data_IF_803023015276
#
_entry.id   IF_803023015276
#
_cell.length_a   1.000
_cell.length_b   1.000
_cell.length_c   1.000
_cell.angle_alpha   90.00
_cell.angle_beta   90.00
_cell.angle_gamma   90.00
#
_symmetry.space_group_name_H-M   'P 1'
#
loop_
_entity.id
_entity.type
_entity.pdbx_description
1 polymer ?
#
# COMPACT_ATOMS: atom_id res chain seq x y z
N UNK A 1 -5.86 23.37 -35.48
CA UNK A 1 -6.08 24.29 -33.90
C UNK A 1 -4.85 23.61 -32.81
N UNK A 2 -3.47 24.30 -32.68
CA UNK A 2 -3.07 23.75 -31.20
C UNK A 2 -3.80 23.63 -30.36
N UNK A 3 -4.76 22.97 -29.63
CA UNK A 3 -5.34 22.85 -28.20
C UNK A 3 -4.52 23.54 -27.21
N UNK A 4 -4.48 24.34 -26.80
CA UNK A 4 -3.50 25.27 -25.62
C UNK A 4 -3.56 24.54 -24.72
N UNK A 5 -2.16 24.58 -24.39
CA UNK A 5 -1.11 23.76 -23.66
C UNK A 5 -0.84 24.77 -22.24
N UNK A 6 -1.88 25.60 -22.13
CA UNK A 6 -2.26 26.68 -20.89
C UNK A 6 -2.69 26.37 -19.40
N UNK A 7 -2.02 26.38 -18.34
CA UNK A 7 -2.56 27.00 -17.57
C UNK A 7 -2.37 28.02 -16.68
N UNK A 8 -3.47 28.54 -16.20
CA UNK A 8 -3.62 29.90 -15.53
C UNK A 8 -2.95 29.55 -14.01
N UNK A 9 -2.23 30.43 -13.84
CA UNK A 9 -1.30 30.09 -12.83
C UNK A 9 -2.09 30.71 -11.38
N UNK A 10 -2.83 31.72 -11.96
CA UNK A 10 -3.51 32.34 -10.40
C UNK A 10 -4.42 31.57 -10.18
N UNK A 11 -5.60 31.21 -11.04
CA UNK A 11 -6.76 30.31 -11.00
C UNK A 11 -6.59 29.15 -10.37
N UNK A 12 -5.06 28.13 -10.44
CA UNK A 12 -4.69 26.99 -9.57
C UNK A 12 -4.57 27.54 -8.14
N UNK A 13 -3.95 28.74 -8.20
CA UNK A 13 -3.46 29.02 -6.86
C UNK A 13 -4.81 29.60 -6.14
N UNK A 14 -5.12 30.43 -6.29
CA UNK A 14 -6.79 30.89 -6.19
C UNK A 14 -7.89 29.92 -5.65
N UNK A 15 -8.02 28.75 -6.68
CA UNK A 15 -8.79 27.74 -6.65
C UNK A 15 -8.43 26.81 -5.23
N UNK A 16 -7.09 26.32 -4.86
CA UNK A 16 -6.81 25.60 -3.78
C UNK A 16 -7.02 26.50 -2.56
N UNK A 17 -6.76 28.28 -2.26
CA UNK A 17 -6.38 28.95 -1.29
C UNK A 17 -7.66 28.97 -0.56
N UNK A 18 -8.88 29.14 -1.45
CA UNK A 18 -10.52 29.38 -1.56
C UNK A 18 -11.07 28.04 -1.27
N UNK A 19 -10.33 26.73 -1.59
CA UNK A 19 -11.00 25.36 -1.10
C UNK A 19 -12.52 25.30 -2.05
N UNK A 20 -12.17 26.02 -3.29
CA UNK A 20 -13.67 26.31 -4.21
C UNK A 20 -13.31 24.47 -5.11
N UNK A 21 -12.50 24.36 -5.00
CA UNK A 21 -12.12 23.42 -6.49
C UNK A 21 -12.51 21.39 -5.95
N UNK A 22 -13.17 20.83 -6.76
CA UNK A 22 -13.43 19.16 -6.30
C UNK A 22 -12.03 18.59 -6.29
N UNK A 23 -10.97 19.45 -7.24
CA UNK A 23 -9.67 18.70 -6.93
C UNK A 23 -9.03 18.86 -5.77
N UNK A 24 -9.21 20.15 -4.56
CA UNK A 24 -8.85 19.89 -3.42
C UNK A 24 -9.29 19.36 -2.88
N UNK A 25 -10.56 19.08 -2.73
CA UNK A 25 -11.60 17.71 -2.04
C UNK A 25 -11.39 16.22 -2.27
N UNK A 26 -10.77 15.91 -3.42
CA UNK A 26 -10.73 14.48 -3.97
C UNK A 26 -9.97 14.00 -2.79
N UNK A 27 -9.18 14.24 -2.20
CA UNK A 27 -8.39 12.96 -1.01
C UNK A 27 -8.79 13.46 0.34
N UNK A 28 -9.81 12.42 1.47
CA UNK A 28 -9.75 12.47 2.52
C UNK A 28 -8.45 12.67 3.70
N UNK A 29 -7.58 12.56 2.99
CA UNK A 29 -6.16 12.27 3.68
C UNK A 29 -5.58 13.52 3.62
N UNK A 30 -5.70 14.63 2.90
CA UNK A 30 -5.14 15.78 3.19
C UNK A 30 -6.03 16.95 3.62
N UNK A 31 -5.12 18.13 4.03
CA UNK A 31 -5.68 19.33 4.72
C UNK A 31 -4.74 20.40 4.04
N UNK A 32 -5.73 21.41 4.36
CA UNK A 32 -5.02 22.87 3.98
C UNK A 32 -3.88 22.95 4.10
N UNK A 33 -2.62 23.32 3.77
CA UNK A 33 -1.50 23.38 3.66
C UNK A 33 -0.81 24.09 2.87
N UNK A 34 0.23 24.61 3.17
CA UNK A 34 1.77 25.59 2.16
C UNK A 34 2.07 24.43 1.25
N UNK A 35 2.54 22.96 1.95
CA UNK A 35 2.86 21.27 1.34
C UNK A 35 1.34 20.77 0.34
N UNK A 36 0.11 21.09 0.97
CA UNK A 36 -0.80 21.08 0.09
C UNK A 36 -1.34 21.62 -1.20
N UNK A 37 -0.83 22.86 -1.16
CA UNK A 37 -0.48 23.82 -2.15
C UNK A 37 0.26 23.37 -3.49
N UNK A 38 1.66 23.00 -2.88
CA UNK A 38 2.73 22.65 -3.88
C UNK A 38 2.69 21.43 -4.52
N UNK A 39 1.62 20.80 -3.84
CA UNK A 39 1.34 19.64 -4.68
C UNK A 39 0.16 19.63 -5.47
N UNK A 40 -0.87 20.37 -4.91
CA UNK A 40 -1.97 20.48 -6.18
C UNK A 40 -1.61 21.21 -7.02
N UNK A 41 -0.90 21.97 -7.27
CA UNK A 41 -0.03 22.88 -8.08
C UNK A 41 1.04 22.17 -9.45
N UNK A 42 1.71 21.32 -8.35
CA UNK A 42 2.48 20.60 -9.02
C UNK A 42 1.68 19.13 -9.60
N UNK A 43 0.83 18.37 -9.02
CA UNK A 43 0.35 18.02 -9.72
C UNK A 43 -0.62 18.04 -10.72
N UNK A 44 -0.95 19.31 -10.70
CA UNK A 44 -2.24 19.87 -11.92
C UNK A 44 -0.63 19.75 -13.34
N UNK A 45 0.12 20.62 -13.00
CA UNK A 45 1.16 20.27 -14.24
C UNK A 45 2.16 19.32 -14.61
N UNK A 46 1.74 18.21 -14.09
CA UNK A 46 2.22 16.95 -13.84
C UNK A 46 1.22 16.62 -14.77
N UNK A 47 0.04 16.09 -14.37
CA UNK A 47 -1.08 15.64 -14.48
C UNK A 47 -1.45 16.10 -16.30
N UNK A 48 -1.25 17.66 -16.77
CA UNK A 48 -1.40 18.13 -17.63
C UNK A 48 -0.57 17.48 -19.13
N UNK A 49 1.11 17.38 -18.50
CA UNK A 49 2.11 16.61 -18.77
C UNK A 49 2.05 15.36 -19.39
N UNK A 50 1.75 14.58 -18.40
CA UNK A 50 0.99 12.79 -18.74
C UNK A 50 0.32 12.88 -19.70
N UNK A 51 -1.11 13.77 -19.70
CA UNK A 51 -1.95 13.49 -20.85
C UNK A 51 -1.60 13.78 -22.12
N UNK A 52 -0.81 14.69 -22.36
CA UNK A 52 -0.31 15.46 -23.64
C UNK A 52 1.10 14.96 -24.51
N UNK A 53 2.04 14.53 -23.47
CA UNK A 53 2.88 13.85 -23.73
C UNK A 53 3.48 12.58 -23.85
N UNK A 54 2.91 11.85 -22.58
CA UNK A 54 2.66 10.42 -22.46
C UNK A 54 1.84 9.48 -23.09
N UNK A 55 0.62 9.56 -23.00
CA UNK A 55 -0.89 8.72 -23.46
C UNK A 55 -0.80 9.60 -25.04
N UNK A 56 -1.07 8.36 -25.50
CA UNK A 56 -1.85 8.72 -26.98
C UNK A 56 -3.26 9.91 -27.49
N UNK A 57 -2.60 9.96 -28.14
CA UNK A 57 -4.29 11.56 -28.45
C UNK A 57 -5.56 10.43 -28.28
N UNK A 58 -5.70 9.30 -28.53
CA UNK A 58 -7.02 8.68 -28.74
C UNK A 58 -7.69 8.39 -26.62
N UNK A 59 -6.32 8.41 -25.84
CA UNK A 59 -6.74 7.68 -24.67
C UNK A 59 -6.73 8.86 -24.09
N UNK A 60 -5.81 10.23 -24.11
CA UNK A 60 -6.50 11.14 -23.80
C UNK A 60 -7.36 12.16 -23.81
N UNK A 61 -8.12 11.75 -25.21
CA UNK A 61 -9.68 12.24 -25.65
C UNK A 61 -10.49 11.75 -24.45
N UNK A 62 -9.89 10.09 -24.76
CA UNK A 62 -10.62 9.35 -23.36
C UNK A 62 -10.98 10.00 -22.26
N UNK A 63 -10.18 10.11 -21.64
CA UNK A 63 -9.61 10.69 -19.79
C UNK A 63 -10.64 12.06 -20.17
N UNK A 64 -10.30 12.84 -20.94
CA UNK A 64 -10.72 14.02 -21.16
C UNK A 64 -12.22 14.18 -21.43
N UNK A 65 -13.01 13.37 -22.19
CA UNK A 65 -14.40 13.13 -22.12
C UNK A 65 -15.32 12.28 -21.29
N UNK A 66 -14.38 11.73 -20.28
CA UNK A 66 -14.63 11.23 -19.41
C UNK A 66 -15.60 9.57 -19.66
N UNK A 67 -14.98 9.09 -20.57
CA UNK A 67 -15.48 7.42 -21.21
C UNK A 67 -14.24 6.37 -20.84
N UNK A 68 -13.23 6.80 -20.00
CA UNK A 68 -11.67 6.45 -18.90
C UNK A 68 -11.00 7.42 -18.26
N UNK A 69 -11.13 6.96 -17.21
CA UNK A 69 -10.15 7.65 -16.04
C UNK A 69 -8.71 7.03 -16.14
N UNK A 70 -8.01 7.57 -16.49
CA UNK A 70 -6.60 7.37 -15.87
C UNK A 70 -6.13 7.70 -15.25
N UNK A 71 -5.99 6.61 -13.94
CA UNK A 71 -5.78 7.50 -12.18
C UNK A 71 -3.97 7.75 -12.43
N UNK A 72 -3.93 8.77 -10.88
CA UNK A 72 -2.87 9.03 -10.69
C UNK A 72 -1.97 9.99 -11.85
N UNK A 73 -2.29 10.73 -12.53
CA UNK A 73 -1.43 11.35 -13.92
C UNK A 73 -0.55 12.15 -13.28
N UNK A 74 -0.18 13.20 -11.58
CA UNK A 74 0.64 13.54 -11.17
C UNK A 74 1.80 12.90 -10.73
N UNK A 75 1.68 11.20 -10.96
CA UNK A 75 2.49 9.90 -10.67
C UNK A 75 2.92 9.42 -12.15
N UNK A 76 2.59 9.82 -13.09
CA UNK A 76 2.85 9.21 -14.37
C UNK A 76 4.00 8.60 -14.86
N UNK A 77 4.96 8.87 -13.98
CA UNK A 77 6.22 8.23 -14.35
C UNK A 77 6.85 7.17 -13.36
N UNK A 78 6.21 6.87 -12.25
CA UNK A 78 6.02 5.67 -11.12
C UNK A 78 5.63 4.66 -11.24
N UNK A 79 5.56 3.58 -10.47
CA UNK A 79 4.79 2.74 -9.90
C UNK A 79 3.08 3.05 -9.38
N UNK A 80 1.72 2.41 -9.40
CA UNK A 80 1.18 2.77 -8.86
C UNK A 80 1.22 2.15 -7.38
N UNK A 81 1.09 1.10 -6.47
CA UNK A 81 1.18 0.71 -5.22
C UNK A 81 1.80 -0.58 -5.26
N UNK A 82 2.24 -1.31 -4.56
CA UNK A 82 3.35 -1.81 -4.04
C UNK A 82 3.10 -2.67 -2.80
N UNK A 83 3.60 -4.21 -2.44
CA UNK A 83 3.96 -4.90 -1.06
C UNK A 83 5.20 -5.10 -1.43
N UNK A 84 5.69 -5.09 -0.61
CA UNK A 84 7.62 -5.24 -0.04
C UNK A 84 7.92 -6.21 0.46
N UNK A 85 8.94 -6.93 0.14
CA UNK A 85 9.71 -7.99 0.66
C UNK A 85 9.99 -7.37 2.44
N UNK A 86 9.46 -7.58 3.82
CA UNK A 86 9.75 -7.09 4.85
C UNK A 86 11.35 -7.94 5.04
N UNK A 87 11.13 -9.53 4.88
CA UNK A 87 12.84 -9.96 4.60
C UNK A 87 13.52 -9.58 3.98
N UNK A 88 13.49 -8.93 3.24
CA UNK A 88 14.61 -8.45 2.65
C UNK A 88 15.11 -7.32 3.07
N UNK A 89 14.12 -6.39 3.57
CA UNK A 89 14.56 -5.49 4.21
C UNK A 89 15.43 -5.57 6.03
N UNK A 90 14.71 -6.58 6.44
CA UNK A 90 15.43 -7.13 7.51
C UNK A 90 16.90 -8.04 7.18
N UNK A 91 16.69 -8.48 5.85
CA UNK A 91 18.60 -8.68 5.68
C UNK A 91 19.48 -7.93 5.27
N UNK A 92 18.55 -7.03 4.14
CA UNK A 92 19.81 -6.11 3.57
C UNK A 92 19.82 -5.00 4.07
N UNK A 93 18.88 -4.52 5.28
CA UNK A 93 18.94 -2.89 5.83
C UNK A 93 18.55 -2.01 4.60
N UNK A 94 18.44 -0.79 5.36
CA UNK A 94 17.98 0.08 4.38
C UNK A 94 18.95 0.93 3.36
N UNK A 95 18.40 0.76 2.19
CA UNK A 95 19.55 1.32 1.55
C UNK A 95 19.01 0.92 -0.03
N UNK A 96 20.44 1.29 -0.82
CA UNK A 96 20.38 0.65 -2.22
C UNK A 96 20.21 1.84 -3.14
N UNK A 97 20.67 3.28 -2.98
CA UNK A 97 20.69 4.27 -4.13
C UNK A 97 22.26 4.81 -4.00
N UNK A 98 22.51 4.84 -5.48
CA UNK A 98 24.05 5.34 -5.43
C UNK A 98 23.47 7.33 -4.59
N UNK A 99 24.46 7.64 -3.71
CA UNK A 99 24.83 8.37 -3.26
C UNK A 99 23.92 8.93 -2.01
N UNK A 100 23.23 8.01 -1.69
CA UNK A 100 22.38 8.30 -0.73
C UNK A 100 22.98 7.72 0.93
N UNK A 101 22.78 7.79 1.94
CA UNK A 101 22.90 7.19 3.38
C UNK A 101 22.08 5.88 3.25
N UNK A 102 22.89 5.06 3.81
CA UNK A 102 22.07 3.42 3.95
C UNK A 102 22.67 3.03 5.01
N UNK A 103 22.06 1.98 5.88
CA UNK A 103 22.15 1.59 7.11
C UNK A 103 21.93 0.28 7.30
N UNK A 104 22.63 -0.21 7.80
CA UNK A 104 22.94 -1.81 7.63
C UNK A 104 21.80 -2.82 8.64
N UNK A 105 21.43 -4.12 8.51
CA UNK A 105 19.98 -4.52 8.77
C UNK A 105 19.75 -4.12 10.12
N UNK A 106 18.66 -4.42 10.83
CA UNK A 106 18.43 -4.09 11.92
C UNK A 106 18.46 -5.28 12.56
N UNK A 107 19.12 -4.89 14.45
CA UNK A 107 19.20 -6.25 15.15
C UNK A 107 19.03 -5.93 16.13
N UNK A 108 17.97 -4.93 16.02
CA UNK A 108 16.97 -5.05 17.85
C UNK A 108 15.34 -4.78 17.15
N UNK A 109 14.49 -4.93 17.73
CA UNK A 109 12.87 -4.51 17.17
C UNK A 109 12.61 -2.96 16.77
N UNK A 110 12.99 -2.43 17.94
CA UNK A 110 13.29 -0.44 17.74
C UNK A 110 13.35 -0.39 16.77
N UNK A 111 14.41 -1.28 16.37
CA UNK A 111 15.56 -0.46 15.01
C UNK A 111 14.50 -1.35 13.78
N UNK A 112 14.29 -2.58 13.70
CA UNK A 112 13.53 -3.23 12.80
C UNK A 112 12.00 -2.39 12.42
N UNK A 113 11.33 -1.58 13.47
CA UNK A 113 9.70 -0.78 13.59
C UNK A 113 10.32 0.45 13.01
N UNK A 114 11.98 0.59 13.41
CA UNK A 114 12.30 2.10 12.41
C UNK A 114 12.33 1.93 11.37
N UNK A 115 12.81 0.62 11.12
CA UNK A 115 13.37 0.77 9.27
C UNK A 115 11.89 0.38 8.33
N UNK A 116 11.03 0.10 9.07
CA UNK A 116 10.14 -0.45 8.48
C UNK A 116 8.70 0.99 8.11
N UNK A 117 8.90 1.82 9.17
CA UNK A 117 8.46 3.22 9.16
C UNK A 117 8.88 3.92 7.92
N UNK A 118 10.17 4.03 8.33
CA UNK A 118 11.10 5.18 7.19
C UNK A 118 11.10 4.41 5.59
N UNK A 119 10.89 2.70 5.73
CA UNK A 119 10.85 2.70 4.05
C UNK A 119 8.78 2.44 3.76
N UNK A 120 8.18 2.48 4.30
CA UNK A 120 6.98 3.24 3.93
C UNK A 120 7.19 4.66 3.68
N UNK A 121 7.40 5.55 4.11
CA UNK A 121 7.52 6.92 4.26
C UNK A 121 8.57 7.42 2.88
N UNK A 122 9.71 6.45 2.36
CA UNK A 122 10.77 6.70 1.44
C UNK A 122 9.70 6.63 0.34
N UNK A 123 9.16 4.99 -0.02
CA UNK A 123 8.43 4.54 -0.79
C UNK A 123 7.33 5.44 -1.47
N UNK A 124 6.34 5.35 -0.23
CA UNK A 124 5.36 6.65 -0.52
C UNK A 124 5.66 7.96 -1.62
N UNK A 125 7.05 8.23 -0.92
CA UNK A 125 7.26 9.85 -2.09
C UNK A 125 7.59 9.19 -3.43
N UNK A 126 8.01 7.81 -3.68
CA UNK A 126 8.27 7.06 -5.10
C UNK A 126 7.56 6.36 -5.86
N UNK A 127 6.03 6.00 -5.09
CA UNK A 127 4.70 5.62 -5.58
C UNK A 127 3.37 6.51 -5.28
N UNK A 128 2.66 6.14 -6.68
CA UNK A 128 1.22 6.96 -5.94
C UNK A 128 0.45 6.59 -4.92
N UNK A 129 0.22 5.34 -5.13
CA UNK A 129 -0.70 4.64 -3.99
C UNK A 129 0.10 3.49 -2.71
N UNK A 130 -0.54 3.10 -2.27
CA UNK A 130 -0.24 2.43 -0.94
C UNK A 130 1.19 1.52 -0.86
N UNK A 131 1.71 1.58 0.28
CA UNK A 131 2.86 0.42 0.39
C UNK A 131 2.13 -0.50 1.37
N UNK A 132 3.07 -1.47 1.33
CA UNK A 132 2.41 -2.77 2.30
C UNK A 132 3.44 -3.38 2.66
N UNK A 133 3.32 -4.14 3.51
CA UNK A 133 4.22 -5.73 4.22
C UNK A 133 3.48 -6.29 5.01
N UNK A 134 3.21 -7.50 4.42
CA UNK A 134 3.21 -8.81 4.83
C UNK A 134 4.12 -9.79 5.60
N UNK A 135 2.74 -10.46 6.70
CA UNK A 135 3.27 -11.03 8.11
C UNK A 135 4.23 -10.65 8.76
N UNK A 136 3.76 -9.13 9.14
CA UNK A 136 4.53 -8.28 10.01
C UNK A 136 4.69 -8.84 11.65
N UNK A 137 3.92 -9.22 11.69
CA UNK A 137 4.19 -9.93 13.25
C UNK A 137 4.78 -11.21 13.21
N UNK A 138 4.73 -12.04 12.20
CA UNK A 138 5.54 -13.46 11.84
C UNK A 138 6.81 -12.78 12.20
N UNK A 139 6.85 -11.92 11.16
CA UNK A 139 8.51 -11.29 10.52
C UNK A 139 9.36 -10.83 11.55
N UNK A 140 8.61 -9.91 12.17
CA UNK A 140 9.09 -9.39 13.46
C UNK A 140 9.40 -9.82 15.02
N UNK A 141 8.31 -10.91 15.29
CA UNK A 141 8.49 -11.98 16.66
C UNK A 141 10.40 -12.27 16.87
N UNK A 142 10.69 -12.92 16.13
CA UNK A 142 11.87 -13.33 16.30
C UNK A 142 12.83 -12.29 17.28
N UNK A 143 12.50 -10.69 16.66
CA UNK A 143 13.43 -9.86 17.57
C UNK A 143 12.89 -9.50 18.71
N UNK A 144 11.27 -9.87 19.20
CA UNK A 144 11.14 -9.70 20.61
C UNK A 144 11.75 -11.07 21.44
N UNK A 145 11.77 -12.23 20.76
CA UNK A 145 12.31 -12.78 21.21
C UNK A 145 13.86 -12.82 22.16
N UNK A 146 14.76 -12.74 20.81
CA UNK A 146 16.70 -12.39 20.82
C UNK A 146 16.38 -11.26 21.92
N UNK A 147 16.05 -9.96 21.53
CA UNK A 147 15.49 -8.39 22.72
C UNK A 147 15.73 -8.81 24.19
N UNK A 148 14.85 -10.17 24.05
CA UNK A 148 13.80 -11.06 25.50
C UNK A 148 13.07 -9.17 26.25
N UNK A 149 12.36 -8.99 25.19
CA UNK A 149 11.61 -8.15 25.56
C UNK A 149 9.89 -7.92 26.30
N UNK A 150 10.23 -7.23 26.82
CA UNK A 150 9.02 -7.08 27.73
C UNK A 150 7.96 -6.49 27.29
N UNK A 151 6.18 -7.21 27.33
CA UNK A 151 5.01 -6.45 26.55
C UNK A 151 4.97 -4.69 26.46
N UNK A 152 5.74 -4.24 27.80
CA UNK A 152 5.66 -3.19 27.64
C UNK A 152 6.53 -2.22 26.63
N UNK A 153 7.42 -2.61 26.10
CA UNK A 153 8.88 -2.57 25.27
C UNK A 153 8.21 -2.59 24.15
N UNK A 154 7.57 -3.77 23.66
CA UNK A 154 7.22 -4.22 22.61
C UNK A 154 5.46 -3.31 22.19
N UNK A 155 4.90 -3.25 23.37
CA UNK A 155 3.72 -1.52 23.15
C UNK A 155 4.66 -0.38 22.79
N UNK A 156 5.39 0.09 23.50
CA UNK A 156 5.96 1.23 22.94
C UNK A 156 6.38 1.88 21.33
N UNK A 157 7.29 0.43 21.08
CA UNK A 157 7.44 0.69 19.80
C UNK A 157 6.43 0.35 18.94
N UNK A 158 5.58 -0.75 18.58
CA UNK A 158 4.30 -0.41 18.05
C UNK A 158 3.78 0.69 18.51
N UNK A 159 3.45 1.62 19.48
CA UNK A 159 2.84 2.73 19.31
C UNK A 159 3.67 3.99 19.02
N UNK A 160 5.05 4.16 19.01
CA UNK A 160 5.97 4.54 17.86
C UNK A 160 5.73 4.16 16.20
N UNK A 161 5.50 2.89 16.27
CA UNK A 161 5.03 2.88 14.53
C UNK A 161 4.08 3.34 14.31
N UNK A 162 2.55 2.99 14.60
CA UNK A 162 1.11 3.83 14.76
C UNK A 162 0.93 5.38 14.63
N UNK A 163 2.11 5.56 15.19
CA UNK A 163 1.86 7.29 15.57
C UNK A 163 2.20 7.72 14.62
N UNK A 164 3.63 7.47 14.27
CA UNK A 164 4.32 7.87 12.88
C UNK A 164 4.00 7.53 12.25
N UNK A 165 3.31 6.83 11.34
CA UNK A 165 2.29 6.62 9.92
C UNK A 165 1.41 7.49 10.08
N UNK A 166 0.40 7.90 11.28
CA UNK A 166 -0.50 8.89 11.34
C UNK A 166 0.07 10.32 11.38
N UNK A 167 0.87 10.97 11.63
CA UNK A 167 1.73 11.95 11.53
C UNK A 167 2.03 11.87 9.93
N UNK A 168 1.89 13.98 9.17
CA UNK A 168 2.04 13.74 7.89
C UNK A 168 3.53 14.09 7.71
N UNK A 169 3.96 13.33 6.75
CA UNK A 169 5.36 13.62 6.35
C UNK A 169 6.10 14.01 4.87
N UNK A 170 4.65 13.93 4.54
CA UNK A 170 5.05 14.03 2.49
C UNK A 170 4.61 15.73 2.22
N UNK A 171 5.34 15.82 1.10
CA UNK A 171 4.72 16.92 0.36
C UNK A 171 3.20 16.51 0.27
N UNK A 172 2.03 17.75 0.27
CA UNK A 172 0.61 17.13 0.19
C UNK A 172 0.37 17.53 1.87
N UNK A 173 0.84 17.15 2.97
CA UNK A 173 0.42 17.29 4.42
C UNK A 173 -0.43 16.20 4.12
N UNK A 174 0.13 15.01 3.56
CA UNK A 174 -0.70 13.65 3.61
C UNK A 174 0.08 12.81 4.50
N UNK A 175 -0.70 11.79 5.30
CA UNK A 175 -0.46 10.52 5.68
C UNK A 175 0.15 9.84 4.80
N UNK A 176 1.34 8.82 5.44
CA UNK A 176 1.59 7.48 4.43
C UNK A 176 1.06 6.49 3.89
N UNK A 177 0.42 6.05 3.12
CA UNK A 177 -0.86 5.46 2.93
C UNK A 177 -0.12 3.89 2.75
N UNK A 178 -0.41 3.28 3.74
CA UNK A 178 0.25 1.95 4.29
C UNK A 178 -0.61 0.82 5.02
N UNK A 179 -0.23 -0.38 4.80
CA UNK A 179 -1.11 -1.69 4.90
C UNK A 179 -0.22 -2.25 5.61
N UNK A 180 -0.44 -3.28 6.69
CA UNK A 180 0.08 -4.17 7.26
C UNK A 180 -0.47 -5.37 7.04
N UNK A 181 -0.34 -6.69 6.85
CA UNK A 181 -1.00 -7.59 7.15
C UNK A 181 -0.43 -8.72 8.39
N UNK A 182 -1.08 -9.04 9.15
CA UNK A 182 -0.76 -10.14 10.11
C UNK A 182 -1.59 -11.34 9.89
N UNK A 183 -0.24 -12.15 10.05
CA UNK A 183 -0.92 -14.18 10.01
C UNK A 183 -1.82 -14.08 10.64
N UNK A 184 -1.66 -13.36 12.44
CA UNK A 184 -2.33 -14.07 13.53
C UNK A 184 -1.98 -15.47 13.67
N UNK A 185 -2.21 -16.57 12.91
CA UNK A 185 -1.20 -18.18 13.36
C UNK A 185 -0.44 -18.00 12.15
N UNK A 186 0.97 -18.62 13.03
CA UNK A 186 1.94 -18.33 11.75
C UNK A 186 1.42 -19.29 10.53
N UNK A 187 1.53 -18.50 9.62
CA UNK A 187 1.61 -19.41 8.25
C UNK A 187 2.22 -20.42 7.60
N UNK A 188 1.49 -21.34 7.50
CA UNK A 188 2.76 -23.12 6.77
C UNK A 188 3.50 -22.44 6.25
N UNK A 189 3.75 -21.76 4.82
CA UNK A 189 5.04 -21.52 3.99
C UNK A 189 5.96 -20.41 4.84
N UNK A 190 5.86 -20.00 5.95
CA UNK A 190 6.71 -18.97 6.84
C UNK A 190 7.16 -20.08 7.79
N UNK A 191 6.57 -20.75 8.37
CA UNK A 191 6.40 -21.88 9.65
C UNK A 191 8.17 -22.06 9.70
N UNK A 192 8.30 -23.24 8.69
CA UNK A 192 9.32 -24.36 8.85
C UNK A 192 10.91 -23.53 8.15
N UNK A 193 10.26 -22.12 7.76
CA UNK A 193 11.63 -21.30 7.22
C UNK A 193 12.68 -20.82 8.26
N UNK A 194 14.11 -20.90 8.50
CA UNK A 194 14.95 -20.21 9.37
C UNK A 194 14.49 -18.65 9.56
N UNK A 195 14.59 -18.10 10.77
CA UNK A 195 14.24 -16.85 11.18
C UNK A 195 15.59 -15.55 10.69
N UNK A 196 15.16 -14.51 10.39
CA UNK A 196 16.16 -13.17 10.25
C UNK A 196 16.42 -12.64 11.62
N UNK A 197 17.72 -12.83 11.97
CA UNK A 197 17.97 -11.80 12.96
C UNK A 197 19.16 -10.85 12.69
N UNK A 198 19.36 -9.85 12.85
CA UNK A 198 20.60 -8.80 12.22
C UNK A 198 21.00 -9.17 11.26
N UNK A 199 20.36 -9.19 10.36
CA UNK A 199 20.59 -8.92 8.43
C UNK A 199 20.98 -11.10 8.31
N UNK A 200 21.07 -11.85 9.04
CA UNK A 200 21.31 -13.02 8.96
C UNK A 200 20.29 -14.11 9.42
N UNK A 201 20.27 -15.12 9.00
CA UNK A 201 19.09 -16.52 9.03
C UNK A 201 19.61 -16.95 10.29
N UNK A 202 19.07 -17.78 11.17
CA UNK A 202 19.14 -18.25 12.61
C UNK A 202 18.86 -19.62 12.22
N UNK A 203 18.98 -20.72 13.68
CA UNK A 203 18.44 -22.16 13.37
C UNK A 203 16.97 -22.39 13.45
N UNK A 204 16.73 -21.38 14.52
CA UNK A 204 15.58 -21.29 14.97
C UNK A 204 14.64 -21.08 13.87
N UNK A 205 13.24 -21.61 14.29
CA UNK A 205 12.10 -21.58 12.79
C UNK A 205 11.01 -20.62 13.25
N UNK A 206 10.27 -20.21 12.73
CA UNK A 206 9.29 -18.92 11.98
C UNK A 206 8.13 -19.58 13.73
N UNK A 207 7.56 -20.45 13.41
CA UNK A 207 6.80 -21.39 14.18
C UNK A 207 7.13 -21.57 15.66
N UNK A 208 8.24 -21.13 16.18
CA UNK A 208 8.47 -21.47 17.26
C UNK A 208 8.37 -19.93 18.14
N UNK A 209 7.98 -19.11 17.14
CA UNK A 209 7.71 -17.49 18.02
C UNK A 209 6.30 -17.11 18.36
N UNK A 210 5.10 -17.92 17.81
CA UNK A 210 3.97 -17.85 18.19
C UNK A 210 3.43 -16.89 19.36
N UNK A 211 4.07 -17.25 20.65
CA UNK A 211 3.71 -16.34 21.56
C UNK A 211 4.36 -14.72 21.37
N UNK A 212 5.51 -14.63 20.78
CA UNK A 212 5.87 -13.35 20.42
C UNK A 212 5.10 -12.10 19.24
N UNK A 213 5.11 -13.38 18.22
CA UNK A 213 3.52 -13.29 17.61
C UNK A 213 2.42 -12.26 17.81
N UNK A 214 1.40 -12.88 18.83
CA UNK A 214 0.96 -12.47 19.81
C UNK A 214 0.76 -11.40 20.18
N UNK A 215 2.20 -11.00 21.30
CA UNK A 215 2.42 -10.07 21.65
C UNK A 215 2.10 -8.87 20.95
N UNK A 216 3.14 -9.02 19.50
CA UNK A 216 2.80 -7.64 18.83
C UNK A 216 1.38 -7.54 18.37
N UNK A 217 0.53 -8.72 18.45
CA UNK A 217 -0.71 -8.39 17.84
C UNK A 217 -1.50 -7.93 18.88
N UNK A 218 -1.05 -8.10 20.26
CA UNK A 218 -1.79 -7.77 21.33
C UNK A 218 -1.66 -5.39 21.56
N UNK A 219 -0.24 -5.57 21.35
CA UNK A 219 -0.03 -4.32 21.32
C UNK A 219 -0.50 -3.30 20.37
N UNK A 220 -0.53 -3.64 19.16
CA UNK A 220 -0.95 -3.43 17.79
C UNK A 220 -2.64 -3.29 18.25
N UNK A 221 -3.05 -3.85 18.58
CA UNK A 221 -4.72 -3.73 18.85
C UNK A 221 -5.43 -2.99 19.89
N UNK A 222 -4.56 -3.18 20.75
CA UNK A 222 -4.36 -2.02 22.17
C UNK A 222 -4.34 -0.39 21.70
N UNK A 223 -3.10 -0.19 21.22
CA UNK A 223 -2.76 0.94 20.19
C UNK A 223 -3.98 1.82 19.90
N UNK A 224 -4.47 0.84 18.53
CA UNK A 224 -5.77 1.29 17.92
C UNK A 224 -6.65 1.38 18.25
N UNK A 225 -7.00 0.22 19.66
CA UNK A 225 -8.40 0.30 20.17
C UNK A 225 -8.17 1.64 21.27
N UNK A 226 -7.31 2.36 21.30
CA UNK A 226 -7.22 3.69 22.37
C UNK A 226 -7.40 5.03 21.39
N UNK A 227 -7.20 4.80 19.89
CA UNK A 227 -7.10 5.69 19.12
C UNK A 227 -6.26 7.08 19.76
N UNK A 228 -6.49 8.41 18.76
CA UNK A 228 -5.74 9.26 19.11
C UNK A 228 -6.36 9.70 20.11
N UNK A 229 -5.18 10.99 20.99
CA UNK A 229 -5.60 11.90 22.12
C UNK A 229 -6.88 12.23 22.12
N UNK A 230 -8.42 12.43 21.29
CA UNK A 230 -9.16 12.39 21.60
C UNK A 230 -10.22 11.29 21.16
N UNK A 231 -9.66 9.98 21.30
CA UNK A 231 -10.26 9.01 20.66
C UNK A 231 -10.67 8.56 19.28
N UNK A 232 -10.36 9.54 18.89
CA UNK A 232 -10.57 9.23 16.84
C UNK A 232 -9.64 8.05 16.56
N UNK A 233 -10.32 7.14 15.65
CA UNK A 233 -9.50 6.23 14.62
C UNK A 233 -7.86 6.67 14.15
N UNK A 234 -7.08 5.94 14.17
CA UNK A 234 -6.06 5.64 13.60
C UNK A 234 -6.26 5.15 12.33
N UNK A 235 -5.94 6.34 11.08
CA UNK A 235 -6.61 5.63 9.41
C UNK A 235 -5.53 4.58 9.06
N UNK A 236 -3.73 4.23 9.31
CA UNK A 236 -2.74 3.81 9.06
C UNK A 236 -1.64 3.23 10.47
N UNK A 237 -1.29 2.37 10.19
CA UNK A 237 -1.15 1.24 9.19
C UNK A 237 -2.71 0.38 8.93
N UNK A 238 -3.57 0.73 7.91
CA UNK A 238 -4.23 -0.47 7.30
C UNK A 238 -4.04 -1.78 8.15
N UNK A 239 -4.71 -2.24 8.67
CA UNK A 239 -4.67 -3.69 9.26
C UNK A 239 -5.03 -4.69 8.67
N UNK A 240 -4.69 -5.50 8.28
CA UNK A 240 -5.09 -6.86 7.69
C UNK A 240 -4.96 -8.07 8.35
N UNK A 241 -5.99 -8.83 8.60
CA UNK A 241 -5.76 -9.82 9.46
C UNK A 241 -6.24 -11.23 8.24
N UNK A 242 -5.16 -12.27 8.51
CA UNK A 242 -5.77 -13.48 7.91
C UNK A 242 -6.67 -14.21 8.78
N UNK A 243 -7.79 -14.66 8.41
CA UNK A 243 -8.83 -15.52 8.64
C UNK A 243 -8.96 -16.60 7.66
N UNK A 244 -8.02 -17.79 8.71
CA UNK A 244 -7.94 -19.32 8.29
C UNK A 244 -9.11 -20.18 9.11
N UNK A 245 -8.77 -21.39 8.72
CA UNK A 245 -9.96 -22.28 9.55
C UNK A 245 -9.19 -22.29 11.15
N UNK A 246 -7.91 -22.10 11.45
CA UNK A 246 -7.33 -22.43 12.81
C UNK A 246 -7.50 -20.94 13.19
N UNK A 247 -7.85 -19.83 13.00
CA UNK A 247 -7.93 -18.74 13.33
C UNK A 247 -9.15 -18.63 14.42
N UNK A 248 -9.85 -19.74 14.32
CA UNK A 248 -11.43 -19.82 15.72
C UNK A 248 -10.81 -20.56 17.01
N UNK A 249 -9.58 -21.82 16.16
CA UNK A 249 -9.74 -22.39 17.29
C UNK A 249 -8.48 -22.36 18.77
N UNK A 250 -8.56 -21.24 18.50
CA UNK A 250 -7.68 -20.51 19.76
C UNK A 250 -8.87 -19.34 19.92
N UNK A 251 -9.57 -19.40 21.57
CA UNK A 251 -10.41 -18.05 22.02
C UNK A 251 -9.79 -17.71 22.91
N UNK A 252 -9.22 -16.20 22.71
CA UNK A 252 -8.47 -15.86 24.08
C UNK A 252 -8.36 -14.28 23.50
N UNK A 253 -7.72 -13.39 24.72
CA UNK A 253 -8.17 -12.05 24.80
C UNK A 253 -7.73 -10.99 23.82
N UNK A 254 -6.74 -11.44 23.03
CA UNK A 254 -6.51 -10.70 21.32
C UNK A 254 -7.59 -11.27 20.22
N UNK A 255 -8.14 -12.10 20.59
CA UNK A 255 -9.52 -12.42 19.40
C UNK A 255 -10.83 -11.56 20.39
N UNK A 256 -11.00 -11.61 21.80
CA UNK A 256 -12.05 -10.33 22.20
C UNK A 256 -11.04 -9.05 21.61
N UNK A 257 -10.21 -8.81 21.92
CA UNK A 257 -9.88 -7.37 21.54
C UNK A 257 -9.75 -7.05 20.29
N UNK A 258 -9.59 -8.19 19.19
CA UNK A 258 -9.46 -8.00 17.99
C UNK A 258 -11.12 -7.16 17.52
N UNK A 259 -11.86 -7.95 18.36
CA UNK A 259 -13.52 -7.93 17.38
C UNK A 259 -14.13 -6.82 18.11
N UNK A 260 -13.52 -6.35 19.81
CA UNK A 260 -13.71 -4.82 19.88
C UNK A 260 -13.33 -3.48 19.20
N UNK A 261 -12.03 -3.71 18.60
CA UNK A 261 -11.77 -3.47 17.93
C UNK A 261 -12.06 -2.73 16.67
N UNK A 262 -12.81 -3.71 16.10
CA UNK A 262 -13.66 -4.20 14.77
C UNK A 262 -15.13 -3.26 14.99
N UNK A 263 -15.56 -3.62 16.09
CA UNK A 263 -17.23 -3.02 16.56
C UNK A 263 -16.97 -1.71 16.82
N UNK A 264 -15.73 -1.27 17.27
CA UNK A 264 -15.76 0.37 17.61
C UNK A 264 -15.37 1.31 16.16
N UNK A 265 -14.64 0.58 15.28
CA UNK A 265 -13.87 1.28 14.52
C UNK A 265 -13.93 1.02 13.11
N UNK A 266 -14.64 -0.13 12.91
CA UNK A 266 -14.77 -1.02 11.74
C UNK A 266 -13.47 -1.35 11.15
N UNK A 267 -12.74 -1.62 11.84
CA UNK A 267 -11.12 -1.60 11.61
C UNK A 267 -10.60 -3.16 12.23
N UNK A 268 -9.93 -4.12 12.09
CA UNK A 268 -8.98 -4.22 10.40
C UNK A 268 -10.09 -4.89 9.54
N UNK A 269 -9.28 -5.12 8.51
CA UNK A 269 -10.29 -5.77 7.41
C UNK A 269 -9.22 -7.13 7.40
N UNK A 270 -10.93 -8.15 7.27
CA UNK A 270 -10.45 -9.53 7.39
C UNK A 270 -9.70 -10.37 5.78
N UNK A 271 -8.85 -10.63 5.80
CA UNK A 271 -8.42 -11.79 4.20
C UNK A 271 -8.94 -13.24 4.83
N UNK A 272 -9.77 -13.03 4.18
CA UNK A 272 -10.53 -14.60 4.29
C UNK A 272 -10.24 -15.99 3.55
N UNK A 273 -9.58 -16.86 4.13
CA UNK A 273 -9.44 -18.22 3.55
C UNK A 273 -10.49 -19.27 3.28
N UNK A 274 -11.29 -19.20 4.44
CA UNK A 274 -12.45 -19.74 4.74
C UNK A 274 -13.05 -19.87 3.45
N UNK A 275 -13.10 -21.43 2.93
CA UNK A 275 -14.36 -21.54 1.60
C UNK A 275 -13.55 -21.08 0.33
N UNK A 276 -12.65 -20.18 0.10
CA UNK A 276 -11.71 -19.47 -0.88
C UNK A 276 -10.84 -20.37 -1.96
N UNK A 277 -11.01 -21.71 -1.69
CA UNK A 277 -9.59 -22.75 -2.07
C UNK A 277 -8.18 -21.86 -2.02
N UNK A 278 -8.26 -20.76 -0.85
CA UNK A 278 -6.67 -19.66 -0.88
C UNK A 278 -6.23 -20.14 -0.13
N UNK A 279 -4.70 -20.43 -0.33
CA UNK A 279 -3.78 -20.73 0.99
C UNK A 279 -3.02 -19.23 1.22
N UNK A 280 -3.09 -18.69 2.67
CA UNK A 280 -2.16 -17.49 3.05
C UNK A 280 -0.86 -17.06 2.37
N UNK A 281 -0.21 -18.52 2.31
CA UNK A 281 1.12 -18.57 1.34
C UNK A 281 0.60 -18.19 0.17
N UNK A 282 -0.40 -18.08 -0.47
CA UNK A 282 -0.59 -17.97 -2.18
C UNK A 282 -1.30 -16.19 -2.40
N UNK A 283 -1.54 -15.65 -1.51
CA UNK A 283 -2.30 -14.30 -1.86
C UNK A 283 -1.55 -13.66 -0.52
N UNK A 284 -0.73 -12.57 -0.74
CA UNK A 284 -0.24 -11.58 -0.11
C UNK A 284 -1.23 -10.15 -0.02
N UNK A 285 -1.59 -9.59 0.73
CA UNK A 285 -2.28 -8.39 0.35
C UNK A 285 -1.10 -7.28 -0.11
N UNK A 286 -0.96 -6.53 -1.61
CA UNK A 286 -0.48 -5.87 -1.35
C UNK A 286 -0.62 -4.46 -1.63
N UNK A 287 -2.03 -4.11 -1.00
CA UNK A 287 -2.79 -2.54 -1.23
C UNK A 287 -4.31 -2.67 -0.68
N UNK A 288 -4.73 -1.88 -0.88
CA UNK A 288 -6.21 -1.90 -0.38
C UNK A 288 -6.91 -3.06 -0.73
N UNK A 289 -7.00 -3.51 -2.13
CA UNK A 289 -8.07 -4.50 -2.29
C UNK A 289 -7.31 -5.27 -3.53
N UNK A 290 -6.33 -4.70 -4.06
CA UNK A 290 -5.35 -5.63 -5.24
C UNK A 290 -5.37 -6.68 -4.98
N UNK A 291 -5.83 -8.19 -5.16
CA UNK A 291 -5.58 -9.54 -4.80
C UNK A 291 -4.84 -10.23 -6.15
N UNK A 292 -3.77 -10.29 -6.07
CA UNK A 292 -3.20 -11.19 -7.34
C UNK A 292 -2.87 -12.60 -7.37
N UNK A 293 -3.70 -13.57 -7.91
CA UNK A 293 -3.59 -14.38 -8.10
C UNK A 293 -1.45 -14.96 -8.28
N UNK A 294 -0.94 -15.66 -6.96
CA UNK A 294 0.10 -15.39 -7.40
C UNK A 294 0.57 -16.73 -8.16
N UNK A 295 -0.69 -17.69 -8.54
CA UNK A 295 -0.34 -18.94 -9.55
C UNK A 295 0.20 -18.55 -11.09
N UNK A 296 -0.29 -17.49 -11.28
CA UNK A 296 -0.81 -17.01 -12.49
C UNK A 296 0.62 -16.16 -12.52
N UNK A 297 1.52 -15.61 -11.36
CA UNK A 297 2.81 -14.72 -11.28
C UNK A 297 4.29 -15.99 -11.69
N UNK A 298 3.26 -16.85 -11.56
CA UNK A 298 4.36 -18.26 -11.36
C UNK A 298 5.90 -18.15 -12.35
N UNK A 299 5.60 -17.63 -13.64
CA UNK A 299 6.95 -17.73 -14.77
C UNK A 299 7.83 -16.56 -14.57
N UNK A 300 7.96 -16.22 -13.67
CA UNK A 300 9.52 -15.42 -13.40
C UNK A 300 10.48 -15.70 -12.39
N UNK A 301 11.42 -15.99 -13.11
CA UNK A 301 12.79 -17.07 -12.18
C UNK A 301 13.61 -15.76 -11.83
N UNK A 302 13.84 -16.31 -10.49
CA UNK A 302 14.51 -15.35 -10.03
C UNK A 302 14.37 -15.00 -8.46
N UNK A 303 13.22 -14.85 -7.86
CA UNK A 303 13.09 -14.68 -6.37
C UNK A 303 13.10 -15.58 -5.30
N UNK A 304 14.34 -15.42 -4.50
CA UNK A 304 14.89 -16.01 -3.47
C UNK A 304 13.92 -16.21 -2.48
N UNK A 305 12.80 -14.90 -2.28
CA UNK A 305 12.22 -14.30 -1.25
C UNK A 305 10.59 -14.77 -1.51
N UNK A 306 9.81 -14.43 -0.54
CA UNK A 306 8.36 -15.65 -0.31
C UNK A 306 7.49 -14.90 -1.64
N UNK A 307 6.90 -16.00 -2.19
CA UNK A 307 6.04 -16.32 -3.29
C UNK A 307 4.92 -15.17 -3.55
N UNK A 308 5.00 -14.04 -3.88
CA UNK A 308 3.73 -12.85 -3.88
C UNK A 308 4.37 -11.94 -3.20
N UNK A 309 5.85 -11.56 -2.72
CA UNK A 309 6.52 -10.51 -1.83
C UNK A 309 7.11 -9.64 -3.22
N UNK A 310 6.63 -8.20 -3.31
CA UNK A 310 7.76 -7.43 -4.25
C UNK A 310 6.53 -7.25 -5.80
N UNK A 311 6.03 -7.15 -5.21
CA UNK A 311 4.04 -7.45 -6.20
C UNK A 311 3.32 -6.22 -6.04
N UNK A 312 3.13 -5.78 -7.23
CA UNK A 312 2.15 -4.48 -7.44
C UNK A 312 1.55 -4.11 -8.57
N UNK A 313 0.95 -2.89 -8.99
CA UNK A 313 0.36 -2.55 -10.21
C UNK A 313 1.03 -1.19 -10.27
N UNK A 314 1.58 -1.31 -11.83
CA UNK A 314 1.92 -0.39 -12.55
C UNK A 314 0.95 0.69 -13.07
N UNK A 315 -0.45 0.71 -13.34
CA UNK A 315 -1.66 1.79 -13.10
C UNK A 315 -2.47 1.48 -12.52
N UNK A 316 -4.01 1.94 -12.86
CA UNK A 316 -5.16 2.05 -12.77
C UNK A 316 -5.55 2.62 -13.80
N UNK A 317 -6.59 2.24 -14.71
CA UNK A 317 -7.92 2.77 -15.81
C UNK A 317 -9.07 2.33 -15.42
N UNK A 318 -9.82 3.28 -15.25
CA UNK A 318 -11.47 2.88 -14.91
C UNK A 318 -12.32 3.30 -16.41
N UNK A 319 -13.08 2.50 -16.54
CA UNK A 319 -14.02 2.89 -17.23
C UNK A 319 -15.23 2.87 -17.10
N UNK A 320 -15.68 4.40 -17.94
CA UNK A 320 -17.23 4.72 -17.01
C UNK A 320 -18.26 3.91 -17.31
N UNK A 321 -18.85 2.73 -17.41
CA UNK A 321 -19.95 1.70 -17.49
C UNK A 321 -21.15 2.33 -17.58
N UNK A 322 -21.58 3.55 -17.24
CA UNK A 322 -22.65 4.18 -17.40
C UNK A 322 -22.87 5.32 -18.42
N UNK A 323 -21.85 5.56 -18.63
CA UNK A 323 -22.00 7.05 -19.81
C UNK A 323 -21.99 5.52 -20.99
N UNK A 324 -21.12 4.48 -21.07
CA UNK A 324 -21.31 3.28 -22.26
C UNK A 324 -22.68 2.50 -22.49
N UNK A 325 -23.08 2.39 -21.46
CA UNK A 325 -24.97 2.13 -21.24
C UNK A 325 -25.59 3.44 -21.76
N UNK A 326 -25.55 4.00 -21.56
CA UNK A 326 -26.32 5.28 -21.88
C UNK A 326 -25.92 5.59 -23.67
N UNK A 327 -24.88 5.77 -24.04
CA UNK A 327 -24.30 6.05 -25.50
C UNK A 327 -24.84 5.03 -26.11
N UNK A 328 -24.81 3.37 -25.70
CA UNK A 328 -24.67 1.97 -26.37
C UNK A 328 -25.96 2.14 -27.23
N UNK A 329 -27.14 2.41 -26.44
CA UNK A 329 -28.62 2.14 -26.67
C UNK A 329 -28.98 0.66 -26.46
N UNK A 330 -28.46 0.33 -26.83
CA UNK A 330 -28.76 -1.37 -26.75
C UNK A 330 -27.61 -2.22 -26.24
N UNK A 331 -27.44 -3.78 -26.26
CA UNK A 331 -26.86 -4.40 -25.53
C UNK A 331 -25.12 -4.67 -26.58
N UNK A 332 -25.43 -4.79 -27.84
CA UNK A 332 -24.56 -4.72 -29.05
C UNK A 332 -23.74 -3.27 -29.04
N UNK A 333 -24.38 -2.40 -29.26
CA UNK A 333 -24.18 -0.80 -29.14
C UNK A 333 -23.08 -1.11 -27.92
N UNK A 334 -23.67 -1.40 -26.37
CA UNK A 334 -22.71 -1.00 -25.54
C UNK A 334 -21.43 -1.76 -25.27
N UNK A 335 -21.33 -2.86 -26.41
CA UNK A 335 -20.77 -4.06 -26.26
C UNK A 335 -19.42 -3.61 -27.04
N UNK A 336 -19.41 -2.87 -28.25
CA UNK A 336 -19.05 -2.30 -29.31
C UNK A 336 -18.13 -1.12 -28.42
N UNK A 337 -18.67 -0.44 -27.87
CA UNK A 337 -18.49 0.80 -26.95
C UNK A 337 -17.44 0.37 -26.15
N UNK A 338 -17.47 -0.88 -25.45
CA UNK A 338 -17.09 -0.92 -24.02
C UNK A 338 -15.44 -1.95 -24.69
N UNK A 339 -15.32 -2.59 -26.04
CA UNK A 339 -14.36 -3.27 -26.22
C UNK A 339 -13.49 -2.07 -26.64
N UNK A 340 -14.30 -1.00 -27.37
CA UNK A 340 -13.41 -0.07 -27.80
C UNK A 340 -12.46 0.76 -26.36
N UNK A 341 -13.21 1.03 -25.47
CA UNK A 341 -12.83 1.80 -24.31
C UNK A 341 -11.28 0.89 -23.65
N UNK A 342 -11.61 -0.20 -23.69
CA UNK A 342 -10.86 -1.76 -23.03
C UNK A 342 -10.07 -1.52 -23.71
N UNK A 343 -9.60 -1.76 -24.95
CA UNK A 343 -8.73 -1.57 -25.85
C UNK A 343 -7.78 -0.14 -25.59
N UNK A 344 -8.05 0.93 -25.58
CA UNK A 344 -7.40 2.39 -25.37
C UNK A 344 -7.01 2.19 -24.01
N UNK A 345 -7.52 1.63 -22.72
CA UNK A 345 -7.39 1.26 -21.40
C UNK A 345 -5.78 0.48 -21.36
N UNK A 346 -6.04 -0.31 -22.12
CA UNK A 346 -4.78 -1.55 -22.01
C UNK A 346 -3.96 -0.89 -22.62
N UNK A 347 -3.91 -0.21 -24.11
CA UNK A 347 -2.73 0.39 -24.49
C UNK A 347 -2.30 1.39 -23.52
N UNK A 348 -3.32 2.29 -22.77
CA UNK A 348 -2.63 3.23 -22.00
C UNK A 348 -1.82 2.79 -20.82
N UNK A 349 -2.16 1.59 -20.40
CA UNK A 349 -1.22 0.72 -18.98
C UNK A 349 -0.24 0.35 -19.85
N UNK A 350 0.10 -0.15 -21.21
CA UNK A 350 0.94 -0.70 -21.56
C UNK A 350 2.17 0.35 -22.27
N UNK A 351 1.60 1.56 -22.48
CA UNK A 351 2.87 3.15 -22.27
C UNK A 351 3.49 3.07 -21.27
N UNK A 352 2.06 3.25 -19.77
CA UNK A 352 2.72 3.63 -18.69
C UNK A 352 3.62 2.36 -18.12
N UNK A 353 3.49 1.05 -18.34
CA UNK A 353 4.46 0.20 -17.86
C UNK A 353 5.93 0.15 -18.42
N UNK A 354 6.10 1.17 -20.13
CA UNK A 354 7.08 0.81 -20.69
C UNK A 354 7.55 2.29 -20.31
N UNK A 355 6.83 3.70 -19.64
CA UNK A 355 7.68 4.83 -18.99
C UNK A 355 8.52 4.17 -17.60
N UNK A 356 7.40 3.24 -16.81
CA UNK A 356 8.24 3.07 -15.73
C UNK A 356 9.50 1.78 -15.31
N UNK A 357 9.37 0.80 -16.72
CA UNK A 357 10.67 0.34 -16.92
C UNK A 357 11.61 1.42 -17.27
N UNK A 358 11.22 2.39 -17.90
CA UNK A 358 12.82 3.05 -18.64
C UNK A 358 12.85 3.69 -16.72
N UNK A 359 11.76 4.65 -16.38
CA UNK A 359 12.40 5.36 -15.14
C UNK A 359 12.94 4.41 -14.06
N UNK A 360 13.30 2.98 -14.04
CA UNK A 360 13.87 2.45 -12.97
C UNK A 360 15.17 1.72 -13.57
N UNK A 361 15.98 2.03 -15.30
CA UNK A 361 17.27 1.70 -15.72
C UNK A 361 18.01 2.80 -15.36
#
# INVERSE_FOLDING_TARGET
MARKRTLDFTALVDEYIRQDGWKVKATSNSNYSLSGLISHTSASVLGKYALYNIYSNEARLAHDRGFIHIHDLAHSLVGYCAGWSLQKLLMDGFGGVPGQIETRPAGHFSVAVQHVVYFIKTMYQEWAGAQAFSSFDTLLAPFVHFDRLSYASVYQDIQKLVYSLNLPSRWGFEMPFSNLTFDWIISKDLADQPVIFGGRTRKEKYKEFQKEADMINKAFLEVTLKGDKNGRPFTFPIPTYNVTKDFFETNGENQELLFKVTAKFGLPYFQNYIGSNLDPGSIRAMCCRLNMNTNELIHQPGNLWAKGDSTGSVGVVTINLNRLAWLGKNEKGFQKLLKKYLKIAKDSLEIKRKVVEKSMA
#
